data_IF_796529520653
#
_entry.id   IF_796529520653
#
_cell.length_a   1.000
_cell.length_b   1.000
_cell.length_c   1.000
_cell.angle_alpha   90.00
_cell.angle_beta   90.00
_cell.angle_gamma   90.00
#
_symmetry.space_group_name_H-M   'P 1'
#
loop_
_entity.id
_entity.type
_entity.pdbx_description
1 polymer ?
#
# COMPACT_ATOMS: atom_id res chain seq x y z
N UNK A 1 19.30 12.34 -25.25
CA UNK A 1 18.04 11.16 -25.98
C UNK A 1 17.84 9.72 -25.23
N UNK A 2 16.45 9.65 -25.60
CA UNK A 2 15.87 8.83 -24.82
C UNK A 2 15.97 7.06 -25.50
N UNK A 3 16.48 6.31 -24.86
CA UNK A 3 16.77 4.75 -25.11
C UNK A 3 15.24 4.04 -25.55
N UNK A 4 15.33 2.73 -26.43
CA UNK A 4 14.57 2.05 -26.96
C UNK A 4 13.51 1.75 -26.25
N UNK A 5 13.68 1.53 -24.81
CA UNK A 5 12.75 1.31 -23.69
C UNK A 5 12.12 2.46 -22.93
N UNK A 6 12.77 3.56 -22.58
CA UNK A 6 12.03 4.88 -22.56
C UNK A 6 11.10 5.31 -23.35
N UNK A 7 11.45 5.42 -24.50
CA UNK A 7 10.45 5.59 -25.40
C UNK A 7 9.51 4.47 -25.88
N UNK A 8 9.17 2.97 -25.42
CA UNK A 8 8.28 2.12 -25.41
C UNK A 8 7.51 2.68 -24.12
N UNK A 9 8.29 3.03 -22.52
CA UNK A 9 7.31 3.26 -21.65
C UNK A 9 6.73 4.39 -21.86
N UNK A 10 6.96 5.51 -22.33
CA UNK A 10 6.36 6.89 -22.04
C UNK A 10 5.43 6.63 -23.23
N UNK A 11 5.20 6.21 -24.43
CA UNK A 11 4.31 5.93 -25.47
C UNK A 11 3.29 5.25 -25.01
N UNK A 12 3.72 3.54 -24.80
CA UNK A 12 2.47 3.09 -24.07
C UNK A 12 1.95 3.46 -22.78
N UNK A 13 2.50 4.24 -21.67
CA UNK A 13 1.81 4.89 -20.73
C UNK A 13 0.94 6.03 -21.15
N UNK A 14 1.24 6.58 -22.11
CA UNK A 14 0.58 7.48 -22.48
C UNK A 14 -1.16 7.04 -23.69
N UNK A 15 -0.32 6.05 -24.20
CA UNK A 15 -1.91 5.05 -25.18
C UNK A 15 -2.62 4.55 -23.60
N UNK A 16 -1.66 3.93 -22.92
CA UNK A 16 -3.30 3.37 -22.11
C UNK A 16 -3.50 4.46 -21.14
N UNK A 17 -2.86 5.12 -21.01
CA UNK A 17 -3.73 6.67 -19.94
C UNK A 17 -5.29 7.07 -21.03
N UNK A 18 -4.70 7.10 -21.91
CA UNK A 18 -5.92 7.62 -23.40
C UNK A 18 -6.80 6.38 -23.24
N UNK A 19 -6.70 5.51 -23.36
CA UNK A 19 -7.68 4.07 -23.52
C UNK A 19 -8.86 3.72 -22.04
N UNK A 20 -8.08 5.35 -21.34
CA UNK A 20 -9.19 4.97 -20.04
C UNK A 20 -9.41 6.53 -19.58
N UNK A 21 -9.05 7.42 -20.56
CA UNK A 21 -9.63 9.08 -20.13
C UNK A 21 -8.93 9.15 -18.99
N UNK A 22 -7.42 9.15 -19.16
CA UNK A 22 -6.42 9.73 -18.50
C UNK A 22 -5.80 10.76 -19.18
N UNK A 23 -6.02 11.72 -19.48
CA UNK A 23 -5.45 12.87 -20.68
C UNK A 23 -4.38 13.57 -19.84
N UNK A 24 -4.53 13.62 -18.46
CA UNK A 24 -3.63 15.09 -17.99
C UNK A 24 -2.88 13.97 -16.96
N UNK A 25 -2.27 12.82 -17.09
CA UNK A 25 -1.67 12.45 -16.12
C UNK A 25 0.09 12.05 -16.58
N UNK A 26 0.82 12.84 -15.93
CA UNK A 26 2.43 13.03 -16.18
C UNK A 26 3.07 12.20 -15.85
N UNK A 27 4.07 11.47 -17.07
CA UNK A 27 5.19 10.48 -16.90
C UNK A 27 5.94 10.85 -16.48
N UNK A 28 7.13 10.06 -15.16
CA UNK A 28 8.74 10.54 -15.30
C UNK A 28 9.19 9.50 -14.81
N UNK A 29 10.21 9.54 -15.40
CA UNK A 29 11.57 8.35 -15.00
C UNK A 29 12.68 8.69 -14.19
N UNK A 30 12.94 8.43 -12.82
CA UNK A 30 13.60 8.80 -11.85
C UNK A 30 15.04 7.74 -11.88
N UNK A 31 16.29 8.31 -11.06
CA UNK A 31 17.41 7.57 -11.38
C UNK A 31 17.27 6.11 -10.14
N UNK A 32 17.19 4.67 -10.40
CA UNK A 32 17.29 3.99 -9.38
C UNK A 32 17.45 2.85 -9.18
N UNK A 33 18.35 1.77 -8.96
CA UNK A 33 18.47 0.60 -9.41
C UNK A 33 17.21 -0.33 -8.29
N UNK A 34 16.26 -0.16 -7.95
CA UNK A 34 15.25 -0.56 -7.48
C UNK A 34 14.29 -0.71 -8.42
N UNK A 35 13.45 -1.94 -9.16
CA UNK A 35 12.42 -2.03 -9.34
C UNK A 35 11.79 -1.38 -9.02
N UNK A 36 10.64 -0.19 -9.25
CA UNK A 36 9.95 0.58 -8.91
C UNK A 36 9.00 0.83 -9.39
N UNK A 37 8.05 1.21 -9.15
CA UNK A 37 6.57 2.23 -9.92
C UNK A 37 6.11 2.79 -9.30
N UNK A 38 5.09 4.16 -9.24
CA UNK A 38 4.44 4.46 -8.29
C UNK A 38 3.79 5.26 -8.99
N UNK A 39 1.96 5.51 -8.56
CA UNK A 39 1.07 6.64 -9.03
C UNK A 39 0.95 7.47 -7.93
N UNK A 40 0.86 8.86 -8.06
CA UNK A 40 0.58 9.64 -7.15
C UNK A 40 -0.26 11.00 -7.49
N UNK A 41 -0.84 12.32 -6.94
CA UNK A 41 -1.81 12.92 -6.99
C UNK A 41 -3.12 13.24 -6.57
N UNK A 42 -3.44 14.36 -6.44
CA UNK A 42 -4.73 14.70 -5.45
C UNK A 42 -5.59 14.87 -6.22
N UNK A 43 -5.88 13.94 -7.68
CA UNK A 43 -7.05 13.77 -8.18
C UNK A 43 -6.46 13.13 -9.84
N UNK A 44 -7.90 12.22 -10.01
CA UNK A 44 -7.10 11.45 -11.31
C UNK A 44 -6.63 12.77 -12.80
N UNK A 45 -7.29 13.54 -12.49
CA UNK A 45 -6.97 14.75 -13.60
C UNK A 45 -5.54 15.88 -13.63
N UNK A 46 -5.20 15.05 -12.21
CA UNK A 46 -3.75 15.81 -11.73
C UNK A 46 -3.05 14.60 -11.06
N UNK A 47 -2.56 13.54 -12.02
CA UNK A 47 -1.94 12.67 -11.56
C UNK A 47 -0.94 12.24 -12.29
N UNK A 48 0.52 11.54 -11.50
CA UNK A 48 1.83 11.42 -11.90
C UNK A 48 1.94 9.72 -11.74
N UNK A 49 2.67 8.97 -12.82
CA UNK A 49 3.03 8.16 -12.83
C UNK A 49 4.63 7.58 -13.03
N UNK A 50 5.30 7.76 -12.00
CA UNK A 50 6.65 7.74 -11.74
C UNK A 50 7.40 6.04 -11.98
N UNK A 51 8.45 6.14 -12.35
CA UNK A 51 9.03 4.79 -12.98
C UNK A 51 10.65 4.47 -12.83
N UNK A 52 11.21 3.50 -11.75
CA UNK A 52 12.62 3.94 -11.76
C UNK A 52 13.27 3.07 -12.96
N UNK A 53 14.67 3.63 -13.25
CA UNK A 53 15.74 3.13 -14.16
C UNK A 53 15.91 1.52 -14.20
N UNK A 54 15.85 0.88 -13.23
CA UNK A 54 15.93 -0.47 -12.49
C UNK A 54 14.97 -1.25 -12.80
N UNK A 55 13.73 -0.94 -13.28
CA UNK A 55 12.63 -1.45 -13.42
C UNK A 55 12.85 -1.67 -15.51
N UNK A 56 13.19 -0.49 -16.08
CA UNK A 56 12.99 -0.90 -17.55
C UNK A 56 14.38 -1.37 -17.79
N UNK A 57 15.23 -1.95 -16.85
CA UNK A 57 16.76 -2.72 -16.72
C UNK A 57 16.63 -4.44 -16.65
N UNK A 58 15.50 -4.28 -15.84
CA UNK A 58 14.91 -5.73 -15.66
C UNK A 58 14.01 -6.49 -16.32
N UNK A 59 12.76 -5.78 -16.56
CA UNK A 59 11.84 -6.23 -17.38
C UNK A 59 11.74 -5.93 -18.60
N UNK A 60 11.20 -6.87 -19.16
CA UNK A 60 10.62 -7.04 -20.35
C UNK A 60 9.52 -6.29 -20.81
N UNK A 61 9.26 -5.60 -21.80
CA UNK A 61 8.05 -4.64 -22.68
C UNK A 61 6.83 -5.41 -22.21
N UNK A 62 6.47 -6.62 -21.86
CA UNK A 62 5.21 -7.02 -21.79
C UNK A 62 5.19 -7.14 -20.10
N UNK A 63 5.97 -7.05 -19.51
CA UNK A 63 5.84 -7.27 -17.77
C UNK A 63 6.01 -5.32 -17.44
N UNK A 64 6.24 -4.24 -18.33
CA UNK A 64 6.36 -3.31 -18.30
C UNK A 64 5.11 -2.69 -18.37
N UNK A 65 4.69 -3.58 -19.40
CA UNK A 65 3.07 -3.14 -19.82
C UNK A 65 2.13 -3.46 -18.67
N UNK A 66 1.90 -4.49 -17.91
CA UNK A 66 1.45 -4.48 -16.90
C UNK A 66 1.65 -3.80 -15.66
N UNK A 67 2.68 -3.61 -15.19
CA UNK A 67 2.84 -2.55 -13.83
C UNK A 67 2.48 -1.36 -14.30
N UNK A 68 2.43 -0.82 -15.81
CA UNK A 68 1.73 0.48 -16.33
C UNK A 68 0.34 0.44 -16.21
N UNK A 69 -0.25 -0.72 -16.30
CA UNK A 69 -1.77 -1.21 -16.27
C UNK A 69 -1.67 -1.02 -14.86
N UNK A 70 -1.44 -1.58 -13.95
CA UNK A 70 -1.40 -1.83 -12.36
C UNK A 70 -1.49 0.13 -11.76
N UNK A 71 -0.38 0.46 -12.35
CA UNK A 71 -0.72 1.77 -11.67
C UNK A 71 -1.49 2.59 -12.20
N UNK A 72 -1.91 2.66 -13.47
CA UNK A 72 -3.34 3.14 -14.13
C UNK A 72 -4.72 2.27 -13.13
N UNK A 73 -4.57 1.09 -12.77
CA UNK A 73 -5.45 0.89 -11.91
C UNK A 73 -5.84 1.77 -10.65
N UNK A 74 -4.89 2.01 -10.18
CA UNK A 74 -4.67 2.91 -8.78
C UNK A 74 -5.17 3.79 -9.36
N UNK A 75 -5.22 4.80 -10.09
CA UNK A 75 -5.52 6.00 -10.17
C UNK A 75 -6.97 6.17 -10.73
N UNK A 76 -7.47 5.40 -11.70
CA UNK A 76 -8.90 5.06 -11.83
C UNK A 76 -9.45 4.74 -11.36
N UNK A 77 -8.97 3.98 -9.65
CA UNK A 77 -9.72 3.76 -8.74
C UNK A 77 -10.10 4.98 -7.75
N UNK A 78 -8.78 5.83 -8.25
CA UNK A 78 -8.68 7.11 -6.70
C UNK A 78 -8.12 6.82 -5.68
N UNK A 79 -7.36 6.11 -5.49
CA UNK A 79 -7.01 5.27 -4.79
C UNK A 79 -5.65 5.61 -3.67
N UNK A 80 -5.07 6.86 -4.78
CA UNK A 80 -4.36 7.95 -3.73
C UNK A 80 -5.07 8.79 -3.01
N UNK A 81 -5.95 9.42 -3.20
CA UNK A 81 -6.69 10.04 -2.68
C UNK A 81 -7.65 8.97 -1.52
N UNK A 82 -8.05 8.23 -1.69
CA UNK A 82 -9.08 7.38 -0.57
C UNK A 82 -8.23 6.85 0.47
N UNK A 83 -6.99 6.51 0.12
CA UNK A 83 -5.90 6.29 1.22
C UNK A 83 -5.85 7.65 2.41
N UNK A 84 -5.01 8.47 1.18
CA UNK A 84 -4.91 9.65 2.52
C UNK A 84 -6.24 9.84 3.49
N UNK A 85 -7.14 9.90 2.64
CA UNK A 85 -8.74 10.35 3.71
C UNK A 85 -8.72 9.58 4.50
N UNK A 86 -8.71 7.89 4.15
CA UNK A 86 -8.90 6.84 5.12
C UNK A 86 -8.13 6.83 6.49
N UNK A 87 -6.59 7.45 6.30
CA UNK A 87 -6.10 7.43 7.23
C UNK A 87 -5.87 8.60 8.28
N UNK A 88 -6.34 9.91 7.63
CA UNK A 88 -6.82 11.36 8.26
C UNK A 88 -8.28 10.61 9.15
N UNK A 89 -8.93 10.32 8.42
CA UNK A 89 -10.32 9.60 9.61
C UNK A 89 -10.12 8.88 10.31
N UNK A 90 -9.29 7.96 10.33
CA UNK A 90 -8.72 7.25 11.28
C UNK A 90 -7.93 7.41 12.26
N UNK A 91 -6.89 8.60 11.78
CA UNK A 91 -6.20 8.73 13.08
C UNK A 91 -7.33 10.23 14.30
N UNK A 92 -7.91 10.73 13.42
CA UNK A 92 -9.31 11.60 13.72
C UNK A 92 -9.67 10.74 15.03
N UNK A 93 -10.18 9.58 14.34
CA UNK A 93 -11.32 8.97 15.00
C UNK A 93 -10.54 7.99 16.16
N UNK A 94 -9.27 7.56 16.02
CA UNK A 94 -8.27 6.92 17.47
C UNK A 94 -8.25 7.99 18.50
N UNK A 95 -7.91 9.31 17.72
CA UNK A 95 -7.61 10.73 18.89
C UNK A 95 -8.93 10.59 19.65
N UNK A 96 -10.17 10.44 18.93
CA UNK A 96 -11.47 11.23 19.52
C UNK A 96 -11.78 9.96 20.65
N UNK A 97 -12.31 8.43 20.35
CA UNK A 97 -12.42 7.39 20.96
C UNK A 97 -11.51 7.34 22.15
N UNK A 98 -10.39 7.35 21.68
CA UNK A 98 -9.36 7.48 23.42
C UNK A 98 -9.76 8.14 24.23
N UNK A 99 -9.92 9.59 23.85
CA UNK A 99 -10.50 10.33 25.02
C UNK A 99 -11.44 10.27 25.04
N UNK A 100 -12.55 10.22 24.45
CA UNK A 100 -13.73 9.74 24.96
C UNK A 100 -14.33 8.41 26.18
N UNK A 101 -13.47 7.30 25.49
CA UNK A 101 -13.13 6.45 26.55
C UNK A 101 -12.66 6.50 27.92
N UNK A 102 -11.41 7.08 27.63
CA UNK A 102 -10.69 7.75 28.59
C UNK A 102 -11.25 8.73 29.93
N UNK A 103 -12.10 9.65 29.16
CA UNK A 103 -13.25 10.45 30.02
C UNK A 103 -14.51 9.51 30.83
N UNK A 104 -15.22 8.47 30.45
CA UNK A 104 -16.28 7.77 30.77
C UNK A 104 -15.46 6.62 32.01
N UNK A 105 -13.79 6.39 32.06
CA UNK A 105 -13.64 5.41 32.58
C UNK A 105 -12.93 6.23 34.02
N UNK A 106 -12.84 7.35 33.53
CA UNK A 106 -12.09 8.49 34.66
C UNK A 106 -13.76 9.06 36.16
N UNK A 107 -14.47 9.07 35.02
CA UNK A 107 -16.05 9.92 35.74
C UNK A 107 -16.33 8.41 36.14
N UNK A 108 -16.35 7.55 35.88
CA UNK A 108 -16.44 5.92 36.67
C UNK A 108 -16.45 5.66 38.10
N UNK A 109 -14.42 6.42 37.83
CA UNK A 109 -13.71 5.96 39.01
C UNK A 109 -13.81 6.79 40.36
N UNK A 110 -14.54 8.80 39.16
CA UNK A 110 -14.38 9.46 40.83
C UNK A 110 -16.20 9.34 41.19
N UNK A 111 -16.76 8.01 40.82
CA UNK A 111 -17.89 7.82 41.40
C UNK A 111 -18.10 7.81 43.34
N UNK A 112 -18.72 8.60 43.77
CA UNK A 112 -18.76 8.72 45.38
C UNK A 112 -18.94 7.23 45.82
N UNK A 113 -19.27 6.00 45.18
CA UNK A 113 -19.70 5.04 45.68
C UNK A 113 -18.42 3.92 45.23
N UNK A 114 -17.81 4.28 44.11
CA UNK A 114 -16.25 3.70 43.94
C UNK A 114 -15.22 3.71 45.22
N UNK A 115 -15.08 4.90 45.95
CA UNK A 115 -14.04 5.13 46.85
C UNK A 115 -12.72 5.32 46.27
N UNK A 116 -12.93 5.65 44.53
CA UNK A 116 -11.47 5.68 44.14
C UNK A 116 -11.70 7.62 43.86
N UNK A 117 -11.46 8.13 44.14
CA UNK A 117 -11.37 10.05 43.94
C UNK A 117 -10.76 10.39 42.44
N UNK A 118 -11.41 9.62 41.91
CA UNK A 118 -10.76 9.36 40.08
C UNK A 118 -9.07 9.60 39.96
N UNK A 119 -9.09 9.48 38.31
CA UNK A 119 -7.48 9.63 37.66
C UNK A 119 -7.20 10.86 38.31
N UNK A 120 -5.40 10.31 38.78
CA UNK A 120 -4.63 11.90 38.83
C UNK A 120 -4.17 12.20 37.47
N UNK A 121 -3.81 13.67 37.44
CA UNK A 121 -3.92 14.09 36.21
C UNK A 121 -3.29 13.30 34.85
N UNK A 122 -2.21 12.79 35.90
CA UNK A 122 -1.07 11.83 35.02
C UNK A 122 -1.83 10.54 34.69
N UNK A 123 -2.49 9.93 35.46
CA UNK A 123 -2.90 8.64 35.45
C UNK A 123 -3.81 8.89 34.37
N UNK A 124 -5.01 9.97 34.25
CA UNK A 124 -5.91 9.74 32.90
C UNK A 124 -5.31 10.54 31.53
N UNK A 125 -3.89 11.06 31.35
CA UNK A 125 -3.22 11.28 29.94
C UNK A 125 -2.42 9.70 29.79
N UNK A 126 -1.83 9.17 30.67
CA UNK A 126 -1.55 7.30 30.90
C UNK A 126 -2.52 6.87 30.09
N UNK A 127 -3.76 6.74 30.43
CA UNK A 127 -4.92 5.97 30.17
C UNK A 127 -4.74 6.88 28.75
N UNK A 128 -5.15 7.79 28.61
CA UNK A 128 -5.30 8.08 27.05
C UNK A 128 -3.95 7.73 25.64
N UNK A 129 -3.12 7.75 26.58
CA UNK A 129 -1.86 7.50 25.70
C UNK A 129 -2.14 5.71 25.65
N UNK A 130 -2.55 4.73 26.26
CA UNK A 130 -2.54 3.60 26.32
C UNK A 130 -4.03 3.14 25.02
N UNK A 131 -4.68 3.70 25.55
CA UNK A 131 -5.94 3.53 24.81
C UNK A 131 -5.43 4.07 22.83
N UNK A 132 -5.05 5.21 22.80
CA UNK A 132 -4.88 5.38 21.47
C UNK A 132 -3.82 4.62 20.61
N UNK A 133 -3.11 3.66 21.64
CA UNK A 133 -1.89 2.58 21.37
C UNK A 133 -2.80 1.55 21.01
N UNK A 134 -3.67 1.09 21.88
CA UNK A 134 -4.86 0.18 21.49
C UNK A 134 -5.87 0.33 20.25
N UNK A 135 -6.11 1.27 20.42
CA UNK A 135 -7.32 1.70 18.67
C UNK A 135 -6.18 1.90 17.36
N UNK A 136 -5.24 2.31 17.60
CA UNK A 136 -3.94 3.04 16.75
C UNK A 136 -3.63 1.35 15.89
N UNK A 137 -4.08 0.39 17.06
CA UNK A 137 -3.51 -1.53 16.77
C UNK A 137 -4.66 -1.63 15.18
N UNK A 138 -5.59 -1.31 15.64
CA UNK A 138 -7.17 -1.71 15.28
C UNK A 138 -7.47 -0.77 14.17
N UNK A 139 -6.77 0.26 13.64
CA UNK A 139 -7.32 1.36 12.84
C UNK A 139 -6.59 0.73 11.62
N UNK A 140 -4.99 0.36 12.10
CA UNK A 140 -3.61 0.01 11.31
C UNK A 140 -4.09 -1.49 10.69
N UNK A 141 -4.86 -2.25 11.29
CA UNK A 141 -5.07 -3.82 10.40
C UNK A 141 -6.65 -3.28 9.53
N UNK A 142 -7.52 -2.32 10.14
CA UNK A 142 -8.55 -1.99 8.82
C UNK A 142 -7.96 -1.49 7.83
N UNK A 143 -6.88 -0.39 7.64
CA UNK A 143 -5.95 0.34 6.99
C UNK A 143 -5.47 -0.97 6.03
N UNK A 144 -4.85 -1.78 6.02
CA UNK A 144 -3.90 -3.06 5.75
C UNK A 144 -4.58 -3.85 5.07
N UNK A 145 -6.17 -4.45 5.73
CA UNK A 145 -7.43 -5.01 4.85
C UNK A 145 -7.87 -4.32 3.41
N UNK A 146 -7.99 -2.84 3.68
CA UNK A 146 -8.31 -2.31 2.55
C UNK A 146 -7.36 -1.96 1.66
N UNK A 147 -5.95 -1.51 1.98
CA UNK A 147 -5.23 -1.50 1.17
C UNK A 147 -4.93 -2.79 0.68
N UNK A 148 -4.97 -4.12 1.22
CA UNK A 148 -4.87 -5.63 0.12
C UNK A 148 -5.81 -5.70 -0.64
N UNK A 149 -7.11 -5.13 -0.24
CA UNK A 149 -8.41 -5.39 -1.44
C UNK A 149 -8.10 -4.34 -2.46
N UNK A 150 -7.65 -3.04 -2.75
CA UNK A 150 -7.12 -2.26 -3.65
C UNK A 150 -6.23 -2.89 -4.21
N UNK A 151 -5.08 -3.36 -4.06
CA UNK A 151 -4.26 -4.24 -4.77
C UNK A 151 -5.04 -5.34 -5.54
N UNK A 152 -5.48 -6.40 -4.92
CA UNK A 152 -6.77 -7.18 -5.76
C UNK A 152 -7.11 -6.60 -7.15
N UNK A 153 -7.94 -5.34 -6.63
CA UNK A 153 -9.39 -4.60 -7.57
C UNK A 153 -8.18 -4.19 -8.38
N UNK A 154 -6.53 -3.46 -8.33
CA UNK A 154 -5.86 -2.98 -9.40
C UNK A 154 -5.29 -4.23 -10.08
N UNK A 155 -4.82 -5.18 -9.63
CA UNK A 155 -4.60 -6.25 -10.61
C UNK A 155 -5.69 -6.83 -11.57
N UNK A 156 -6.89 -6.71 -11.50
CA UNK A 156 -8.24 -7.41 -11.88
C UNK A 156 -8.29 -6.48 -13.38
N UNK A 157 -8.34 -5.43 -12.77
CA UNK A 157 -8.22 -4.14 -13.59
C UNK A 157 -7.22 -4.15 -14.74
N UNK A 158 -5.89 -4.03 -14.45
CA UNK A 158 -4.92 -4.17 -15.30
C UNK A 158 -5.15 -5.35 -16.04
N UNK A 159 -5.15 -6.48 -15.65
CA UNK A 159 -5.61 -7.78 -16.05
C UNK A 159 -6.23 -7.73 -17.43
N UNK A 160 -7.85 -7.07 -16.82
CA UNK A 160 -8.74 -6.64 -18.30
C UNK A 160 -8.07 -5.50 -19.09
N UNK A 161 -7.50 -4.84 -19.05
CA UNK A 161 -6.82 -3.50 -19.50
C UNK A 161 -5.35 -4.16 -20.68
N UNK A 162 -5.41 -4.95 -20.02
CA UNK A 162 -3.25 -5.32 -20.87
C UNK A 162 -3.67 -7.06 -20.88
N UNK A 163 -4.23 -7.81 -20.57
CA UNK A 163 -4.17 -9.06 -20.37
C UNK A 163 -3.69 -9.81 -19.21
N UNK A 164 -4.35 -11.19 -18.98
CA UNK A 164 -3.63 -11.78 -17.60
C UNK A 164 -2.52 -11.91 -17.92
N UNK A 165 -1.89 -12.71 -18.67
CA UNK A 165 -0.41 -13.02 -18.69
C UNK A 165 0.14 -11.93 -18.33
N UNK A 166 0.35 -10.82 -18.99
CA UNK A 166 1.12 -9.77 -18.82
C UNK A 166 1.56 -9.45 -17.62
N UNK A 167 0.25 -9.43 -16.92
CA UNK A 167 0.08 -9.07 -15.29
C UNK A 167 0.78 -9.80 -14.29
N UNK A 168 0.69 -11.09 -14.84
CA UNK A 168 0.95 -12.62 -13.97
C UNK A 168 2.72 -12.57 -14.44
N UNK A 169 2.74 -11.96 -15.76
CA UNK A 169 4.49 -12.18 -15.84
C UNK A 169 4.65 -10.87 -15.39
N UNK A 170 4.46 -9.82 -15.40
CA UNK A 170 4.72 -8.38 -14.31
C UNK A 170 5.06 -8.84 -12.47
N UNK A 171 4.12 -10.06 -12.10
CA UNK A 171 4.37 -9.77 -10.60
C UNK A 171 5.12 -11.52 -10.62
N UNK A 172 5.36 -12.24 -11.80
CA UNK A 172 6.33 -13.14 -11.72
C UNK A 172 8.01 -12.48 -11.22
N UNK A 173 8.47 -11.46 -12.36
CA UNK A 173 9.17 -10.57 -12.57
C UNK A 173 9.44 -10.22 -11.42
N UNK A 174 8.67 -9.49 -10.51
CA UNK A 174 9.10 -8.98 -9.30
C UNK A 174 9.19 -9.68 -8.17
N UNK A 175 8.61 -10.98 -8.26
CA UNK A 175 8.75 -12.08 -7.31
C UNK A 175 10.02 -12.51 -7.25
N UNK A 176 11.01 -12.90 -8.89
CA UNK A 176 12.19 -12.94 -8.81
C UNK A 176 12.71 -12.43 -8.31
N UNK A 177 12.86 -10.59 -8.79
CA UNK A 177 13.50 -9.81 -8.16
C UNK A 177 13.81 -9.68 -6.54
N UNK A 178 12.78 -9.48 -5.84
CA UNK A 178 13.02 -9.61 -4.73
C UNK A 178 13.66 -10.25 -3.93
N UNK A 179 13.50 -12.15 -4.68
CA UNK A 179 14.51 -13.36 -3.83
C UNK A 179 15.85 -13.19 -4.77
N UNK A 180 16.23 -11.94 -5.69
CA UNK A 180 17.58 -12.08 -5.83
C UNK A 180 18.82 -10.91 -5.49
N UNK A 181 17.41 -9.69 -4.97
CA UNK A 181 18.09 -8.69 -4.08
C UNK A 181 18.63 -9.01 -2.36
N UNK A 182 17.51 -9.80 -1.90
CA UNK A 182 18.08 -10.03 -0.89
C UNK A 182 19.57 -11.17 -0.54
N UNK A 183 20.46 -10.50 -0.15
CA UNK A 183 21.85 -10.55 -0.34
C UNK A 183 22.03 -12.08 0.21
N UNK A 184 22.77 -12.92 -0.40
CA UNK A 184 23.39 -14.41 0.62
C UNK A 184 23.94 -13.68 2.00
N UNK A 185 24.32 -12.85 2.21
CA UNK A 185 24.69 -12.37 3.40
C UNK A 185 24.69 -12.07 4.37
N UNK A 186 23.25 -12.10 4.57
CA UNK A 186 22.42 -11.70 6.00
C UNK A 186 21.57 -12.90 6.75
N UNK A 187 21.94 -14.05 6.35
CA UNK A 187 21.21 -15.40 6.90
C UNK A 187 20.64 -14.92 7.88
N UNK A 188 21.39 -14.41 9.33
CA UNK A 188 20.73 -14.21 10.02
C UNK A 188 20.01 -13.05 10.47
N UNK A 189 20.21 -12.43 9.64
CA UNK A 189 19.08 -10.94 10.27
C UNK A 189 17.81 -11.48 9.02
N UNK A 190 18.33 -11.58 8.08
CA UNK A 190 16.43 -12.02 7.12
C UNK A 190 16.03 -13.14 7.56
N UNK A 191 16.70 -14.17 8.23
CA UNK A 191 16.04 -15.21 8.71
C UNK A 191 14.98 -14.91 9.96
N UNK A 192 15.43 -13.77 10.77
CA UNK A 192 14.49 -13.32 11.52
C UNK A 192 13.53 -12.69 10.88
N UNK A 193 13.44 -11.70 10.06
CA UNK A 193 12.43 -11.42 9.04
C UNK A 193 11.10 -12.11 8.34
N UNK A 194 12.43 -12.93 8.07
CA UNK A 194 11.63 -14.03 7.12
C UNK A 194 10.74 -15.14 8.02
N UNK A 195 10.98 -15.24 9.20
CA UNK A 195 10.29 -16.00 10.58
C UNK A 195 8.98 -14.84 10.25
N UNK A 196 9.49 -13.92 11.03
CA UNK A 196 8.29 -12.47 11.14
C UNK A 196 7.69 -12.87 10.33
N UNK A 197 8.19 -12.99 8.57
CA UNK A 197 7.18 -12.66 7.58
C UNK A 197 6.06 -13.89 7.69
N UNK A 198 6.65 -15.33 7.96
CA UNK A 198 5.93 -16.66 7.50
C UNK A 198 5.23 -16.71 9.04
N UNK A 199 5.03 -15.93 9.70
CA UNK A 199 3.74 -16.47 11.05
C UNK A 199 2.22 -15.27 10.13
N UNK A 200 1.15 -16.34 10.51
CA UNK A 200 -0.29 -15.78 9.94
C UNK A 200 0.13 -14.79 10.91
N UNK A 201 -0.03 -14.57 12.11
CA UNK A 201 -0.20 -13.28 12.91
C UNK A 201 0.73 -11.96 12.19
N UNK A 202 1.69 -11.83 11.07
CA UNK A 202 2.41 -10.46 10.18
C UNK A 202 1.74 -10.65 9.55
N UNK A 203 0.72 -11.14 8.92
CA UNK A 203 0.13 -11.01 7.68
C UNK A 203 -0.79 -9.99 8.02
N UNK A 204 -1.27 -9.70 8.54
CA UNK A 204 -2.63 -8.87 9.31
C UNK A 204 -2.18 -7.06 9.18
N UNK A 205 -0.62 -6.72 9.34
CA UNK A 205 -0.10 -5.50 9.42
C UNK A 205 0.57 -5.05 7.95
N UNK A 206 0.83 -6.37 7.08
CA UNK A 206 0.99 -6.44 5.71
C UNK A 206 0.65 -5.00 4.52
N UNK A 207 0.28 -3.92 4.28
CA UNK A 207 0.00 -2.97 3.26
C UNK A 207 0.22 -3.77 2.00
N UNK A 208 0.73 -4.52 1.54
CA UNK A 208 0.64 -4.93 0.89
C UNK A 208 0.49 -7.03 0.51
N UNK A 209 -0.50 -7.71 -0.27
CA UNK A 209 -0.99 -9.22 -0.24
C UNK A 209 0.94 -9.72 -0.72
N UNK A 210 0.95 -10.81 -0.61
CA UNK A 210 1.70 -11.57 -0.75
C UNK A 210 1.89 -11.77 -2.27
N UNK A 211 3.02 -11.68 -3.64
CA UNK A 211 2.81 -11.81 -4.51
C UNK A 211 2.49 -12.97 -5.18
N UNK A 212 2.23 -14.61 -4.47
CA UNK A 212 1.95 -14.96 -4.83
C UNK A 212 0.28 -15.65 -4.78
N UNK A 213 -0.43 -14.90 -3.91
CA UNK A 213 -1.61 -14.48 -3.33
C UNK A 213 -2.32 -13.78 -4.59
N UNK A 214 -1.43 -12.73 -5.04
CA UNK A 214 -2.31 -11.73 -6.04
C UNK A 214 -2.32 -12.39 -7.83
N UNK A 215 -1.32 -13.33 -7.82
CA UNK A 215 -0.81 -14.46 -8.56
C UNK A 215 -2.24 -14.93 -9.23
N UNK A 216 -2.25 -16.03 -7.96
CA UNK A 216 -3.28 -16.66 -7.71
C UNK A 216 -4.57 -16.11 -7.85
N UNK A 217 -5.04 -15.17 -7.14
CA UNK A 217 -5.99 -14.26 -7.54
C UNK A 217 -6.68 -13.96 -9.04
N UNK A 218 -5.68 -13.70 -9.73
CA UNK A 218 -5.61 -13.43 -11.11
C UNK A 218 -5.79 -14.61 -11.85
N UNK A 219 -5.44 -15.76 -11.62
CA UNK A 219 -5.72 -16.85 -12.67
C UNK A 219 -7.02 -17.26 -12.01
N UNK A 220 -7.23 -16.84 -11.25
CA UNK A 220 -9.29 -17.82 -10.34
C UNK A 220 -9.69 -16.77 -10.63
N UNK A 221 -9.54 -15.81 -11.49
CA UNK A 221 -10.65 -14.48 -11.81
C UNK A 221 -10.82 -14.28 -12.87
#
# INVERSE_FOLDING_TARGET
>A
NLNEKQLFLFKKTSELCKKVGLNSTEIALYESDEINAFATGPSKSKSLIAFSTGLLEYMNEDEIEGVIAHEIGHIVSGDMMTMTLLQGLMNTFVMFAARALATVIDNYLDDEDSGFGGLSIWGYWILVWVLEVVFMIFAYMLISWFSRKREYAADIYSSGLVGKDKMISSLESLKKSVNQILPKENKRDSIVFSKISNSKKIYFFQTHPDLDDRINYIKNN
#
